data_IF_779307515525
#
_entry.id   IF_779307515525
#
_cell.length_a   1.000
_cell.length_b   1.000
_cell.length_c   1.000
_cell.angle_alpha   90.00
_cell.angle_beta   90.00
_cell.angle_gamma   90.00
#
_symmetry.space_group_name_H-M   'P 1'
#
loop_
_entity.id
_entity.type
_entity.pdbx_description
1 polymer ?
#
# COMPACT_ATOMS: atom_id res chain seq x y z
N UNK A 1 11.46 -2.40 -13.84
CA UNK A 1 10.49 -2.72 -12.78
C UNK A 1 10.73 -1.88 -11.57
N UNK A 2 11.78 -1.30 -11.54
CA UNK A 2 11.88 -0.12 -10.30
C UNK A 2 10.94 0.90 -10.59
N UNK A 3 10.75 1.26 -11.61
CA UNK A 3 9.96 2.85 -12.16
C UNK A 3 8.39 2.30 -11.42
N UNK A 4 8.05 1.30 -11.60
CA UNK A 4 6.56 1.25 -10.78
C UNK A 4 6.19 1.47 -9.56
N UNK A 5 7.31 0.74 -8.79
CA UNK A 5 7.42 0.97 -7.15
C UNK A 5 7.96 1.87 -6.59
N UNK A 6 8.92 2.92 -7.54
CA UNK A 6 8.71 4.19 -7.09
C UNK A 6 8.30 5.06 -7.58
N UNK A 7 7.12 5.44 -8.62
CA UNK A 7 6.30 5.57 -8.57
C UNK A 7 4.98 5.94 -7.44
N UNK A 8 5.06 4.47 -7.19
CA UNK A 8 3.73 4.19 -6.40
C UNK A 8 4.53 4.23 -4.73
N UNK A 9 5.45 4.44 -4.23
CA UNK A 9 5.55 5.16 -3.09
C UNK A 9 5.53 6.27 -3.17
N UNK A 10 6.32 6.94 -4.33
CA UNK A 10 6.47 8.50 -4.29
C UNK A 10 5.28 9.00 -4.46
N UNK A 11 3.84 8.51 -5.44
CA UNK A 11 2.79 9.13 -5.27
C UNK A 11 1.57 9.58 -4.50
N UNK A 12 1.76 8.79 -3.24
CA UNK A 12 0.83 8.05 -2.18
C UNK A 12 1.24 8.07 -1.22
N UNK A 13 0.57 8.68 0.03
CA UNK A 13 0.74 8.63 1.52
C UNK A 13 -0.10 7.22 1.59
N UNK A 14 0.71 6.25 2.44
CA UNK A 14 -0.27 4.62 2.91
C UNK A 14 -0.08 4.55 3.96
N UNK A 15 -1.46 3.90 4.21
CA UNK A 15 -2.39 3.76 5.25
C UNK A 15 -2.90 2.65 5.76
N UNK A 16 -2.95 2.01 7.15
CA UNK A 16 -3.28 0.72 7.13
C UNK A 16 -4.72 0.71 7.44
N UNK A 17 -5.53 -0.46 6.68
CA UNK A 17 -7.47 -0.37 6.96
C UNK A 17 -7.51 0.25 7.97
N UNK A 18 -8.77 1.07 8.26
CA UNK A 18 -9.48 1.23 9.47
C UNK A 18 -9.44 0.22 10.66
N UNK A 19 -9.09 0.60 11.79
CA UNK A 19 -8.97 -0.26 12.77
C UNK A 19 -8.18 -1.63 12.81
N UNK A 20 -7.22 -1.60 12.12
CA UNK A 20 -5.85 -2.27 12.36
C UNK A 20 -4.90 -2.06 12.61
N UNK A 21 -4.33 -1.79 13.82
CA UNK A 21 -2.96 -1.34 14.65
C UNK A 21 -2.24 -1.52 13.79
N UNK A 22 -0.85 -1.76 13.74
CA UNK A 22 0.23 -1.94 13.03
C UNK A 22 1.18 -3.08 13.78
N UNK A 23 0.42 -3.16 14.89
CA UNK A 23 1.17 -4.41 15.48
C UNK A 23 0.10 -6.09 15.80
N UNK A 24 -1.12 -5.69 15.14
CA UNK A 24 -2.06 -6.51 14.93
C UNK A 24 -1.38 -6.74 13.42
N UNK A 25 -0.85 -6.45 12.84
CA UNK A 25 -0.43 -7.40 11.20
C UNK A 25 0.27 -8.26 11.22
N UNK A 26 0.03 -9.42 10.62
CA UNK A 26 0.65 -11.27 10.79
C UNK A 26 2.27 -10.56 9.70
N UNK A 27 2.99 -11.16 10.40
CA UNK A 27 4.61 -10.86 9.70
C UNK A 27 4.98 -12.62 9.57
N UNK A 28 4.03 -13.43 9.57
CA UNK A 28 4.23 -15.16 9.55
C UNK A 28 3.97 -14.76 7.90
N UNK A 29 5.19 -16.28 7.54
CA UNK A 29 4.70 -16.40 6.04
C UNK A 29 4.51 -17.94 6.18
N UNK A 30 3.56 -18.14 5.08
CA UNK A 30 2.91 -19.53 4.43
C UNK A 30 4.56 -19.84 3.85
N UNK A 31 4.49 -21.40 3.71
CA UNK A 31 6.07 -21.99 3.00
C UNK A 31 5.49 -23.34 2.61
N UNK A 32 5.95 -23.18 1.35
CA UNK A 32 5.59 -23.90 -0.08
C UNK A 32 6.78 -24.15 -1.28
N UNK A 33 5.80 -23.86 -2.78
CA UNK A 33 6.88 -24.21 -3.48
C UNK A 33 7.33 -22.15 -3.60
N UNK A 34 6.75 -21.33 -3.02
CA UNK A 34 7.25 -19.79 -2.93
C UNK A 34 7.00 -19.80 -1.65
N UNK A 35 7.60 -18.81 -0.82
CA UNK A 35 7.23 -17.72 0.49
C UNK A 35 6.53 -16.72 0.12
N UNK A 36 5.39 -16.50 1.12
CA UNK A 36 4.60 -15.32 1.17
C UNK A 36 3.83 -15.64 2.40
N UNK A 37 3.45 -14.08 2.56
CA UNK A 37 2.68 -13.80 3.68
C UNK A 37 1.60 -14.72 4.08
N UNK A 38 1.79 -15.29 5.34
CA UNK A 38 0.42 -16.12 5.57
C UNK A 38 -0.75 -15.32 5.60
N UNK A 39 -1.18 -14.12 6.01
CA UNK A 39 -2.18 -13.28 5.77
C UNK A 39 -1.56 -11.80 4.52
N UNK A 40 -2.64 -11.64 3.50
CA UNK A 40 -2.31 -10.53 2.79
C UNK A 40 -1.88 -9.24 3.53
N UNK A 41 -0.77 -8.67 2.91
CA UNK A 41 -0.48 -7.02 3.67
C UNK A 41 -1.40 -6.36 2.68
N UNK A 42 -2.46 -5.71 3.13
CA UNK A 42 -3.29 -4.54 2.82
C UNK A 42 -2.73 -3.03 3.51
N UNK A 43 -2.38 -2.11 2.28
CA UNK A 43 -2.54 -0.90 2.18
C UNK A 43 -3.37 0.22 1.57
N UNK A 44 -3.79 1.05 2.46
CA UNK A 44 -4.63 2.31 1.43
C UNK A 44 -3.78 3.36 0.84
N UNK A 45 -4.02 3.21 -0.40
CA UNK A 45 -3.11 4.55 -0.79
C UNK A 45 -3.75 5.80 -0.50
N UNK A 46 -3.59 6.81 -0.49
CA UNK A 46 -3.89 8.16 -0.19
C UNK A 46 -2.82 9.06 -1.35
N UNK A 47 -3.68 9.43 -1.85
CA UNK A 47 -3.50 10.74 -2.77
C UNK A 47 -2.62 11.61 -2.24
N UNK A 48 -1.20 12.30 -2.21
CA UNK A 48 -0.54 13.63 -1.70
C UNK A 48 -0.60 14.65 -2.03
N UNK A 49 -1.56 14.75 -3.27
CA UNK A 49 -1.95 16.44 -3.29
C UNK A 49 -3.25 16.38 -2.92
N UNK A 50 -3.92 17.56 -3.03
CA UNK A 50 -5.16 17.84 -3.08
C UNK A 50 -5.86 17.17 -4.08
N UNK A 51 -6.90 16.91 -3.92
CA UNK A 51 -8.00 16.36 -5.25
C UNK A 51 -8.47 17.00 -6.53
N UNK A 52 -8.25 18.76 -5.91
CA UNK A 52 -8.07 19.45 -7.29
C UNK A 52 -6.97 19.56 -7.96
N UNK A 53 -5.92 19.33 -7.68
CA UNK A 53 -4.81 18.85 -8.68
C UNK A 53 -4.91 17.88 -9.56
N UNK A 54 -5.50 16.66 -9.19
CA UNK A 54 -6.07 15.52 -10.35
C UNK A 54 -7.09 16.14 -11.27
N UNK A 55 -7.94 16.85 -11.05
CA UNK A 55 -9.19 16.95 -11.51
C UNK A 55 -8.23 17.87 -12.48
N UNK A 56 -8.16 17.79 -13.95
CA UNK A 56 -8.08 18.64 -14.65
C UNK A 56 -9.13 18.93 -15.70
N UNK A 57 -9.29 20.47 -14.93
CA UNK A 57 -10.20 20.91 -15.93
C UNK A 57 -9.56 21.19 -17.09
N UNK A 58 -10.65 20.56 -17.81
CA UNK A 58 -10.62 20.42 -19.77
C UNK A 58 -11.32 21.75 -19.85
#
# INVERSE_FOLDING_TARGET
>A
MAATLANLVQGFAWRLPDGVAPEDMSMEESFGLSVSPKEPLVAIAEPRLPAHLYTTVH
#
